data_IF_331843773160
#
_entry.id   IF_331843773160
#
_cell.length_a   1.000
_cell.length_b   1.000
_cell.length_c   1.000
_cell.angle_alpha   90.00
_cell.angle_beta   90.00
_cell.angle_gamma   90.00
#
_symmetry.space_group_name_H-M   'P 1'
#
loop_
_entity.id
_entity.type
_entity.pdbx_description
1 polymer ?
#
# COMPACT_ATOMS: atom_id res chain seq x y z
N UNK A 1 -21.91 6.80 9.87
CA UNK A 1 -21.28 5.76 11.03
C UNK A 1 -19.94 5.90 11.07
N UNK A 2 -19.48 6.13 12.11
CA UNK A 2 -18.09 6.77 12.34
C UNK A 2 -17.19 5.13 13.01
N UNK A 3 -16.24 4.86 11.50
CA UNK A 3 -15.99 3.66 12.07
C UNK A 3 -14.81 3.48 12.55
N UNK A 4 -13.82 4.88 13.62
CA UNK A 4 -13.40 5.26 14.21
C UNK A 4 -12.65 3.48 15.22
N UNK A 5 -13.32 3.06 15.77
CA UNK A 5 -12.96 1.36 15.96
C UNK A 5 -12.56 0.37 15.35
N UNK A 6 -12.80 0.22 13.75
CA UNK A 6 -12.41 -0.34 12.89
C UNK A 6 -11.84 -0.78 12.94
N UNK A 7 -10.98 -2.54 13.10
CA UNK A 7 -9.54 -3.04 13.20
C UNK A 7 -9.24 -3.70 12.10
N UNK A 8 -10.12 -3.99 11.28
CA UNK A 8 -10.01 -5.06 9.93
C UNK A 8 -10.76 -4.24 8.61
N UNK A 9 -9.98 -3.59 7.75
CA UNK A 9 -10.97 -3.62 6.27
C UNK A 9 -10.49 -4.71 5.58
N UNK A 10 -11.12 -5.39 5.03
CA UNK A 10 -11.00 -6.21 4.28
C UNK A 10 -12.53 -5.85 2.95
N UNK A 11 -11.49 -6.10 2.12
CA UNK A 11 -12.05 -6.06 0.43
C UNK A 11 -11.67 -7.16 -0.32
N UNK A 12 -12.88 -8.23 -0.38
CA UNK A 12 -12.52 -9.16 -1.49
C UNK A 12 -12.88 -9.13 -3.08
N UNK A 13 -12.75 -9.59 -3.94
CA UNK A 13 -13.54 -9.55 -5.17
C UNK A 13 -14.45 -8.56 -5.63
N UNK A 14 -14.19 -7.74 -5.80
CA UNK A 14 -14.83 -6.51 -6.23
C UNK A 14 -14.75 -6.47 -7.53
N UNK A 15 -15.31 -6.68 -8.66
CA UNK A 15 -15.29 -7.28 -9.89
C UNK A 15 -15.15 -5.82 -10.77
N UNK A 16 -16.50 -4.91 -10.18
CA UNK A 16 -16.85 -3.55 -10.82
C UNK A 16 -16.43 -2.47 -10.02
N UNK A 17 -15.97 -2.61 -8.74
CA UNK A 17 -15.23 -1.62 -8.29
C UNK A 17 -13.52 -0.80 -8.62
N UNK A 18 -13.71 0.25 -9.31
CA UNK A 18 -12.44 0.56 -9.83
C UNK A 18 -11.98 1.81 -9.33
N UNK A 19 -12.30 1.85 -7.86
CA UNK A 19 -11.68 2.89 -7.30
C UNK A 19 -11.94 2.22 -5.56
N UNK A 20 -10.43 2.87 -4.71
CA UNK A 20 -10.42 2.63 -3.49
C UNK A 20 -11.48 3.22 -2.77
N UNK A 21 -11.78 3.25 -1.72
CA UNK A 21 -12.55 4.08 -0.57
C UNK A 21 -11.28 5.34 -0.28
N UNK A 22 -11.98 6.46 -0.51
CA UNK A 22 -11.18 7.81 0.02
C UNK A 22 -11.74 7.72 0.89
N UNK A 23 -10.67 8.56 1.64
CA UNK A 23 -10.96 9.11 2.96
C UNK A 23 -11.03 8.10 4.48
N UNK A 24 -9.79 7.34 4.52
CA UNK A 24 -9.40 6.09 5.31
C UNK A 24 -9.01 6.94 6.79
N UNK A 25 -8.55 8.28 6.36
CA UNK A 25 -7.68 9.00 7.48
C UNK A 25 -8.43 8.90 9.13
N UNK A 26 -10.16 8.81 8.93
CA UNK A 26 -10.43 8.23 10.08
C UNK A 26 -11.08 7.50 10.80
N UNK A 27 -10.19 5.98 9.60
CA UNK A 27 -10.07 4.64 10.67
C UNK A 27 -8.64 4.15 11.63
N UNK A 28 -8.37 5.56 12.19
CA UNK A 28 -7.17 5.85 12.96
C UNK A 28 -7.19 4.32 13.69
N UNK A 29 -7.89 3.58 14.55
CA UNK A 29 -7.78 2.55 14.66
C UNK A 29 -7.35 0.76 14.25
N UNK A 30 -7.02 1.40 12.58
CA UNK A 30 -7.29 -0.04 11.66
C UNK A 30 -5.53 -0.35 11.82
N UNK A 31 -5.88 -1.19 12.00
CA UNK A 31 -4.28 -2.69 12.22
C UNK A 31 -4.37 -3.29 11.09
N UNK A 32 -4.83 -3.87 9.88
CA UNK A 32 -5.25 -4.66 8.89
C UNK A 32 -5.78 -4.02 7.92
N UNK A 33 -5.06 -4.04 6.53
CA UNK A 33 -6.01 -3.30 5.29
C UNK A 33 -5.70 -4.75 4.26
N UNK A 34 -6.46 -4.89 3.79
CA UNK A 34 -6.65 -6.07 2.72
C UNK A 34 -7.65 -6.09 1.70
N UNK A 35 -7.15 -6.12 0.29
CA UNK A 35 -7.84 -5.83 -0.71
C UNK A 35 -7.27 -6.65 -1.79
N UNK A 36 -8.34 -7.65 -2.06
CA UNK A 36 -8.03 -9.01 -3.00
C UNK A 36 -8.87 -9.48 -4.01
N UNK A 37 -8.57 -9.92 -5.23
CA UNK A 37 -9.40 -10.29 -6.50
C UNK A 37 -9.60 -8.69 -7.07
N UNK A 38 -9.32 -7.96 -6.57
CA UNK A 38 -10.31 -6.54 -7.72
C UNK A 38 -9.68 -6.03 -8.79
N UNK A 39 -10.06 -6.69 -9.99
CA UNK A 39 -9.48 -6.83 -11.09
C UNK A 39 -9.56 -5.71 -11.65
N UNK A 40 -10.73 -4.73 -11.57
CA UNK A 40 -10.99 -3.41 -12.18
C UNK A 40 -10.59 -2.39 -11.17
N UNK A 41 -9.74 -2.77 -10.18
CA UNK A 41 -9.14 -1.35 -9.46
C UNK A 41 -8.17 -1.31 -10.06
N UNK A 42 -8.24 0.32 -10.45
CA UNK A 42 -7.10 1.41 -10.73
C UNK A 42 -6.78 1.89 -9.77
N UNK A 43 -7.47 2.77 -8.91
CA UNK A 43 -6.84 3.81 -8.35
C UNK A 43 -6.75 3.55 -6.95
N UNK A 44 -5.96 3.14 -6.15
CA UNK A 44 -5.95 3.16 -4.87
C UNK A 44 -5.28 4.55 -4.50
N UNK A 45 -5.63 5.87 -4.61
CA UNK A 45 -5.08 7.09 -4.14
C UNK A 45 -5.85 7.61 -2.69
N UNK A 46 -5.72 6.56 -1.71
CA UNK A 46 -5.44 6.64 -0.08
C UNK A 46 -4.43 7.20 0.39
N UNK A 47 -4.07 8.43 1.03
CA UNK A 47 -2.85 8.39 1.92
C UNK A 47 -3.28 7.69 2.86
N UNK A 48 -2.62 6.95 3.33
CA UNK A 48 -2.54 5.59 4.78
C UNK A 48 -1.87 6.24 5.37
N UNK A 49 -0.77 7.41 5.34
CA UNK A 49 0.23 7.91 6.79
C UNK A 49 -0.75 8.23 7.68
N UNK A 50 -2.03 8.98 7.94
CA UNK A 50 -2.63 8.91 9.14
C UNK A 50 -2.90 7.59 10.13
N UNK A 51 -3.21 6.75 9.13
CA UNK A 51 -2.89 4.99 9.72
C UNK A 51 -2.23 4.67 10.15
N UNK A 52 -1.58 5.07 11.60
CA UNK A 52 -0.38 4.92 12.04
C UNK A 52 -0.43 3.62 12.99
N UNK A 53 -1.86 2.73 13.63
CA UNK A 53 -1.72 1.72 14.07
C UNK A 53 -2.03 0.39 12.39
N UNK A 54 -1.71 0.38 11.66
CA UNK A 54 -1.68 -0.49 9.94
C UNK A 54 -0.27 -1.00 10.80
N UNK A 55 -0.68 -2.52 11.20
CA UNK A 55 0.33 -3.42 11.03
C UNK A 55 0.52 -4.35 9.93
N UNK A 56 -0.67 -4.85 9.11
CA UNK A 56 -0.77 -5.38 7.98
C UNK A 56 -1.54 -4.81 6.57
N UNK A 57 -0.85 -4.56 5.44
CA UNK A 57 -1.11 -3.84 4.64
C UNK A 57 -1.22 -5.21 3.15
N UNK A 58 -1.97 -5.72 2.41
CA UNK A 58 -2.27 -6.87 1.56
C UNK A 58 -2.86 -6.38 0.39
N UNK A 59 -2.37 -6.39 -0.95
CA UNK A 59 -3.07 -6.07 -1.46
C UNK A 59 -2.98 -7.44 -2.90
N UNK A 60 -3.38 -7.96 -3.55
CA UNK A 60 -3.56 -9.20 -3.95
C UNK A 60 -4.52 -9.68 -5.12
N UNK A 61 -4.18 -9.75 -6.18
CA UNK A 61 -4.63 -9.87 -7.68
C UNK A 61 -5.34 -9.06 -7.99
N UNK A 62 -4.74 -8.24 -8.28
CA UNK A 62 -5.09 -6.53 -8.48
C UNK A 62 -4.50 -6.26 -10.29
N UNK A 63 -5.20 -6.25 -11.33
CA UNK A 63 -4.01 -7.03 -12.09
C UNK A 63 -4.03 -5.75 -12.79
N UNK A 64 -5.52 -4.35 -12.79
CA UNK A 64 -5.62 -3.10 -13.14
C UNK A 64 -4.69 -2.06 -12.65
N UNK A 65 -4.36 -2.68 -11.49
CA UNK A 65 -4.01 -1.55 -10.30
C UNK A 65 -2.32 -1.24 -11.11
N UNK A 66 -2.76 0.28 -11.28
CA UNK A 66 -1.41 1.23 -11.90
C UNK A 66 -0.98 1.99 -11.09
N UNK A 67 -1.07 2.34 -9.30
CA UNK A 67 -0.76 3.50 -8.24
C UNK A 67 -1.34 2.51 -7.09
N UNK A 68 -0.15 2.70 -6.28
CA UNK A 68 0.11 2.00 -4.82
C UNK A 68 -0.48 3.35 -3.80
N UNK A 69 -1.08 2.58 -2.68
CA UNK A 69 -1.52 3.40 -1.69
C UNK A 69 -0.40 4.27 -1.20
N UNK A 70 -0.04 6.21 -1.26
CA UNK A 70 0.47 6.65 -0.53
C UNK A 70 1.34 6.54 0.66
N UNK A 71 1.83 7.14 1.16
CA UNK A 71 2.22 7.05 2.59
C UNK A 71 2.33 5.98 3.89
N UNK A 72 2.65 4.52 2.88
CA UNK A 72 2.91 3.16 3.06
C UNK A 72 4.17 3.44 3.85
N UNK A 73 5.03 4.04 2.86
CA UNK A 73 6.70 4.16 4.10
C UNK A 73 6.59 4.98 5.08
N UNK A 74 5.45 5.49 5.75
CA UNK A 74 5.49 6.75 7.09
C UNK A 74 4.85 5.72 8.09
N UNK A 75 4.34 4.83 8.09
CA UNK A 75 3.88 3.47 8.82
C UNK A 75 5.01 3.08 9.72
N UNK A 76 4.79 4.10 11.18
CA UNK A 76 5.51 3.18 12.17
C UNK A 76 5.41 1.88 12.38
N UNK A 77 4.33 1.44 12.19
CA UNK A 77 4.24 -0.13 13.31
C UNK A 77 3.87 -1.30 11.96
N UNK A 78 3.92 -0.76 10.38
CA UNK A 78 3.79 -1.79 9.84
C UNK A 78 4.83 -3.11 9.80
N UNK A 79 4.33 -4.41 10.13
CA UNK A 79 4.90 -5.58 9.90
C UNK A 79 5.37 -6.23 8.99
N UNK A 80 4.02 -6.31 8.40
CA UNK A 80 3.54 -7.28 6.88
C UNK A 80 3.14 -6.27 5.52
N UNK A 81 3.51 -6.39 4.48
CA UNK A 81 3.24 -5.64 3.74
C UNK A 81 3.66 -6.62 2.38
N UNK A 82 2.50 -6.87 1.74
CA UNK A 82 1.90 -7.95 0.61
C UNK A 82 1.59 -7.20 -0.64
N UNK A 83 2.21 -6.90 -1.31
CA UNK A 83 1.41 -6.42 -3.10
C UNK A 83 2.10 -7.04 -4.46
N UNK A 84 0.90 -7.41 -4.43
CA UNK A 84 0.80 -8.41 -6.22
C UNK A 84 -0.24 -9.18 -6.52
N UNK A 85 -0.66 -10.00 -7.46
CA UNK A 85 -0.40 -9.32 -8.61
C UNK A 85 -0.52 -8.15 -8.96
N UNK A 86 0.07 -6.60 -9.33
CA UNK A 86 -0.53 -5.38 -9.83
C UNK A 86 0.53 -5.25 -11.20
N UNK A 87 0.17 -4.36 -12.01
CA UNK A 87 -0.40 -3.73 -13.40
C UNK A 87 1.24 -3.89 -13.68
N UNK A 88 1.96 -4.38 -15.13
CA UNK A 88 2.91 -4.19 -15.47
C UNK A 88 2.97 -2.15 -16.36
N UNK A 89 2.03 -1.34 -15.64
CA UNK A 89 2.49 -0.23 -15.83
C UNK A 89 2.87 0.65 -14.47
N UNK A 90 2.66 0.08 -13.57
CA UNK A 90 2.69 0.54 -12.16
C UNK A 90 4.64 0.76 -11.99
N UNK A 91 4.04 2.45 -12.71
CA UNK A 91 5.83 2.93 -12.83
C UNK A 91 6.21 3.68 -11.59
N UNK A 92 5.61 3.63 -10.62
CA UNK A 92 5.49 4.44 -8.99
C UNK A 92 5.37 3.75 -7.95
N UNK A 93 6.67 3.25 -7.45
CA UNK A 93 5.76 2.82 -5.86
C UNK A 93 6.50 3.41 -4.97
N UNK A 94 5.30 3.30 -4.05
CA UNK A 94 5.08 4.25 -2.89
C UNK A 94 6.06 4.48 -1.51
N UNK A 95 7.41 4.27 -2.09
CA UNK A 95 8.93 4.30 -1.66
C UNK A 95 9.25 6.06 -1.99
N UNK A 96 9.75 6.64 -1.30
CA UNK A 96 10.25 7.74 -1.42
C UNK A 96 11.65 7.66 -1.86
N UNK A 97 11.92 8.06 -3.02
CA UNK A 97 13.37 8.07 -3.86
C UNK A 97 13.77 9.27 -3.18
N UNK A 98 13.53 10.37 -3.00
CA UNK A 98 13.90 11.72 -2.28
C UNK A 98 12.89 11.97 -0.75
N UNK A 99 13.91 12.80 0.00
CA UNK A 99 13.75 13.31 1.29
C UNK A 99 12.88 14.29 0.63
N UNK A 100 11.95 15.04 2.17
CA UNK A 100 11.56 16.63 2.20
C UNK A 100 13.00 17.36 1.55
N UNK A 101 13.89 17.37 1.61
CA UNK A 101 14.85 18.42 1.05
C UNK A 101 15.28 17.55 -0.34
N UNK A 102 14.67 16.91 -1.17
CA UNK A 102 15.09 16.49 -2.23
C UNK A 102 16.48 15.84 -2.64
N UNK A 103 16.71 15.29 -1.34
CA UNK A 103 17.72 14.42 -1.18
C UNK A 103 17.37 12.82 -1.61
N UNK A 104 18.31 11.87 -2.68
CA UNK A 104 18.13 10.62 -3.02
C UNK A 104 18.14 9.69 -1.56
N UNK A 105 17.32 9.05 -1.49
CA UNK A 105 17.18 8.21 0.48
C UNK A 105 17.04 6.68 -0.30
N UNK A 106 17.60 6.50 -1.48
CA UNK A 106 17.99 4.48 -1.65
C UNK A 106 18.76 3.90 -0.54
N UNK A 107 17.92 3.17 -0.03
CA UNK A 107 18.74 2.31 1.31
C UNK A 107 18.32 2.57 2.55
N UNK A 108 17.73 4.10 3.19
CA UNK A 108 17.18 4.10 3.86
C UNK A 108 16.00 3.24 4.58
N UNK A 109 15.79 2.68 4.90
CA UNK A 109 14.41 1.73 5.27
C UNK A 109 13.78 2.36 6.21
N UNK A 110 12.61 3.48 5.62
CA UNK A 110 11.74 4.09 6.39
C UNK A 110 11.00 2.75 7.05
N UNK A 111 10.81 1.09 7.00
CA UNK A 111 10.25 0.32 7.39
C UNK A 111 11.08 -0.07 8.78
N UNK A 112 10.56 0.62 10.11
CA UNK A 112 11.52 0.57 11.10
C UNK A 112 10.62 -0.87 12.03
N UNK A 113 9.78 -1.34 11.27
CA UNK A 113 9.25 -2.57 11.69
C UNK A 113 8.93 -3.45 11.15
N UNK A 114 9.31 -3.44 9.86
CA UNK A 114 8.55 -4.56 8.74
C UNK A 114 9.30 -5.73 9.19
N UNK A 115 8.65 -6.50 9.14
CA UNK A 115 9.49 -8.27 9.30
C UNK A 115 8.92 -9.29 8.09
N UNK A 116 8.08 -9.03 6.90
CA UNK A 116 7.75 -9.09 5.82
C UNK A 116 7.32 -8.51 4.84
N UNK A 117 8.06 -8.87 3.32
CA UNK A 117 8.14 -7.79 2.18
C UNK A 117 7.90 -8.43 1.09
N UNK A 118 6.52 -8.89 1.30
CA UNK A 118 6.59 -9.99 -0.83
C UNK A 118 5.92 -8.63 -1.66
N UNK A 119 6.70 -8.44 -2.76
CA UNK A 119 6.21 -7.59 -4.00
C UNK A 119 6.51 -8.36 -5.07
N UNK A 120 5.23 -8.68 -6.09
CA UNK A 120 5.23 -9.16 -6.86
C UNK A 120 4.19 -8.95 -8.07
N UNK A 121 4.43 -8.94 -9.51
CA UNK A 121 3.50 -8.70 -10.45
C UNK A 121 4.69 -8.79 -11.73
N UNK A 122 3.56 -8.50 -12.98
CA UNK A 122 4.31 -8.44 -14.28
C UNK A 122 5.16 -7.36 -15.08
N UNK A 123 5.43 -6.64 -13.89
CA UNK A 123 6.19 -5.12 -13.96
C UNK A 123 7.14 -5.62 -13.04
N UNK A 124 7.61 -6.12 -12.41
CA UNK A 124 8.85 -5.99 -11.24
C UNK A 124 9.84 -5.53 -11.94
N UNK A 125 10.36 -6.03 -12.97
CA UNK A 125 11.55 -5.58 -14.14
C UNK A 125 11.46 -4.12 -14.18
N UNK A 126 10.54 -3.12 -14.02
CA UNK A 126 10.37 -1.94 -13.84
C UNK A 126 10.70 -1.11 -12.64
N UNK A 127 10.59 -1.69 -12.14
CA UNK A 127 10.77 -1.63 -10.48
C UNK A 127 12.38 -0.45 -9.86
N UNK A 128 12.18 0.55 -10.42
CA UNK A 128 13.75 1.38 -9.98
C UNK A 128 14.26 1.39 -8.62
N UNK A 129 13.65 0.85 -7.58
CA UNK A 129 14.01 0.68 -6.26
C UNK A 129 13.51 0.02 -5.08
N UNK A 130 13.65 -1.08 -4.71
CA UNK A 130 13.08 -1.85 -3.70
C UNK A 130 13.33 -1.13 -2.02
N UNK A 131 12.61 -1.47 -0.89
CA UNK A 131 12.78 -1.02 0.35
C UNK A 131 13.81 -2.26 0.73
N UNK A 132 14.95 -1.75 1.64
CA UNK A 132 15.24 -3.12 1.60
C UNK A 132 15.16 -3.31 3.60
N UNK A 133 15.02 -4.75 3.31
CA UNK A 133 14.97 -5.43 4.66
C UNK A 133 15.66 -5.35 5.95
#
# INVERSE_FOLDING_TARGET
KNLIALKQLIILDCENAISFPSHLECLTSLQELRLVGCNKMENIIADIAPLVNLRKVIIRDCPSMTCLPTGISDLPRLEELVIGEFSSELDMFPFPTIDTNGNEIIGRSKFKSLVELELYGSGMDKVKSLPNS
#
